data_IF_480724578443
#
_entry.id   IF_480724578443
#
_cell.length_a   1.000
_cell.length_b   1.000
_cell.length_c   1.000
_cell.angle_alpha   90.00
_cell.angle_beta   90.00
_cell.angle_gamma   90.00
#
_symmetry.space_group_name_H-M   'P 1'
#
loop_
_entity.id
_entity.type
_entity.pdbx_description
1 polymer ?
#
# COMPACT_ATOMS: atom_id res chain seq x y z
N UNK A 1 13.27 -31.91 29.65
CA UNK A 1 13.13 -32.22 27.52
C UNK A 1 11.90 -32.93 27.86
N UNK A 2 11.19 -33.18 27.05
CA UNK A 2 10.81 -33.30 25.55
C UNK A 2 9.75 -32.24 24.81
N UNK A 3 9.76 -31.69 23.96
CA UNK A 3 9.06 -30.93 23.51
C UNK A 3 7.72 -31.47 22.78
N UNK A 4 6.61 -30.75 22.71
CA UNK A 4 5.43 -31.56 21.87
C UNK A 4 5.55 -31.32 20.88
N UNK A 5 6.05 -31.59 19.31
CA UNK A 5 6.09 -31.15 18.38
C UNK A 5 4.28 -30.59 18.02
N UNK A 6 3.97 -29.66 18.30
CA UNK A 6 2.43 -30.01 17.30
C UNK A 6 2.15 -29.56 16.25
N UNK A 7 1.43 -30.63 15.80
CA UNK A 7 1.43 -31.28 14.56
C UNK A 7 0.08 -30.40 13.80
N UNK A 8 0.75 -29.83 12.71
CA UNK A 8 -0.32 -28.84 12.32
C UNK A 8 -1.12 -29.72 11.26
N UNK A 9 -2.37 -29.07 11.58
CA UNK A 9 -3.74 -30.00 10.76
C UNK A 9 -3.65 -29.77 9.07
N UNK A 10 -4.00 -30.35 8.41
CA UNK A 10 -4.38 -30.42 7.12
C UNK A 10 -5.05 -29.08 6.87
N UNK A 11 -5.96 -28.31 7.92
CA UNK A 11 -6.10 -27.24 7.92
C UNK A 11 -5.89 -25.99 7.74
N UNK A 12 -4.41 -26.31 8.96
CA UNK A 12 -3.34 -25.60 9.03
C UNK A 12 -2.55 -25.44 7.69
N UNK A 13 -1.98 -26.13 7.53
CA UNK A 13 -1.72 -25.82 6.24
C UNK A 13 -2.45 -25.27 5.37
N UNK A 14 -3.82 -25.63 4.51
CA UNK A 14 -4.52 -24.87 3.77
C UNK A 14 -4.76 -24.05 4.21
N UNK A 15 -4.54 -23.40 5.31
CA UNK A 15 -4.89 -21.69 5.77
C UNK A 15 -3.55 -21.15 5.19
N UNK A 16 -2.33 -21.91 5.71
CA UNK A 16 -1.15 -21.44 5.33
C UNK A 16 -0.89 -21.22 4.08
N UNK A 17 -0.75 -21.80 3.02
CA UNK A 17 -1.01 -22.35 2.23
C UNK A 17 -1.80 -20.86 1.12
N UNK A 18 -2.99 -20.86 1.34
CA UNK A 18 -4.02 -19.63 0.93
C UNK A 18 -3.52 -18.39 1.37
N UNK A 19 -3.03 -18.38 2.59
CA UNK A 19 -2.18 -17.07 2.79
C UNK A 19 -1.07 -16.90 1.77
N UNK A 20 -0.28 -17.82 1.54
CA UNK A 20 0.92 -17.63 0.89
C UNK A 20 0.67 -17.30 -0.49
N UNK A 21 -0.35 -17.98 -1.22
CA UNK A 21 -0.46 -17.57 -2.53
C UNK A 21 -1.71 -16.35 -2.62
N UNK A 22 -2.65 -16.01 -1.76
CA UNK A 22 -2.86 -14.52 -1.69
C UNK A 22 -2.05 -13.77 -1.50
N UNK A 23 -0.62 -13.42 -0.37
CA UNK A 23 0.16 -12.34 -0.65
C UNK A 23 1.40 -12.34 -1.76
N UNK A 24 1.44 -12.89 -2.87
CA UNK A 24 1.59 -13.46 -4.23
C UNK A 24 0.63 -12.76 -5.17
N UNK A 25 -0.56 -12.35 -4.85
CA UNK A 25 -1.67 -12.20 -6.01
C UNK A 25 -1.80 -10.85 -5.29
N UNK A 26 -1.62 -9.58 -4.03
CA UNK A 26 -2.36 -8.81 -3.63
C UNK A 26 -1.29 -7.31 -4.00
N UNK A 27 -0.23 -7.70 -5.00
CA UNK A 27 0.68 -6.59 -5.42
C UNK A 27 -0.07 -5.76 -6.71
N UNK A 28 -1.32 -5.93 -7.00
CA UNK A 28 -1.51 -5.51 -8.67
C UNK A 28 -1.29 -4.30 -8.63
N UNK A 29 -1.62 -3.28 -7.30
CA UNK A 29 -1.57 -2.03 -7.61
C UNK A 29 -0.72 -1.34 -6.40
N UNK A 30 0.77 -1.81 -6.96
CA UNK A 30 1.59 -1.35 -5.81
C UNK A 30 2.05 0.17 -6.56
N UNK A 31 2.16 1.04 -5.53
CA UNK A 31 2.51 2.85 -6.37
C UNK A 31 3.70 3.03 -5.11
N UNK A 32 5.07 2.34 -5.27
CA UNK A 32 5.85 3.09 -3.99
C UNK A 32 6.08 4.35 -3.76
N UNK A 33 5.86 5.36 -4.52
CA UNK A 33 6.05 6.98 -4.51
C UNK A 33 5.10 7.69 -3.76
N UNK A 34 3.92 6.75 -3.38
CA UNK A 34 2.78 7.01 -2.48
C UNK A 34 3.40 7.31 -1.57
N UNK A 35 4.55 5.82 -0.25
CA UNK A 35 4.93 5.98 0.44
C UNK A 35 6.23 6.79 0.82
N UNK A 36 6.52 6.94 -0.32
CA UNK A 36 8.38 7.81 -0.58
C UNK A 36 8.07 9.06 -0.51
N UNK A 37 7.16 9.79 -1.13
CA UNK A 37 6.71 11.14 -1.14
C UNK A 37 5.74 11.54 0.11
N UNK A 38 5.60 10.58 0.71
CA UNK A 38 4.60 11.21 2.49
C UNK A 38 5.94 11.09 3.35
N UNK A 39 6.77 10.07 3.49
CA UNK A 39 8.01 10.57 4.21
C UNK A 39 8.58 11.06 3.76
N UNK A 40 8.91 11.56 2.71
CA UNK A 40 9.88 12.84 2.65
C UNK A 40 9.28 14.23 2.85
N UNK A 41 8.25 13.93 3.64
CA UNK A 41 7.67 15.25 3.70
C UNK A 41 6.75 15.48 5.63
N UNK A 42 7.81 14.41 5.75
CA UNK A 42 7.61 14.15 7.37
C UNK A 42 6.39 14.10 7.64
N UNK A 43 5.16 13.30 6.74
CA UNK A 43 3.91 12.81 7.57
C UNK A 43 3.36 11.85 7.31
N UNK A 44 2.48 11.52 8.46
CA UNK A 44 1.80 10.08 9.01
C UNK A 44 0.88 9.72 8.15
N UNK A 45 0.15 8.40 7.89
CA UNK A 45 -0.75 7.88 7.46
C UNK A 45 -2.26 8.49 7.80
N UNK A 46 -2.01 8.92 8.75
CA UNK A 46 -3.42 9.86 9.45
C UNK A 46 -3.27 11.34 8.53
N UNK A 47 -2.61 11.97 8.17
CA UNK A 47 -2.67 13.71 7.96
C UNK A 47 -2.65 13.25 6.52
N UNK A 48 -2.39 12.11 5.48
CA UNK A 48 -2.70 11.87 4.37
C UNK A 48 -4.51 11.19 3.82
N UNK A 49 -4.36 10.81 4.99
CA UNK A 49 -5.92 9.99 4.83
C UNK A 49 -6.79 11.39 5.21
N UNK A 50 -6.66 12.22 5.68
CA UNK A 50 -7.29 13.20 5.76
C UNK A 50 -7.34 14.56 5.02
N UNK A 51 -6.07 14.59 4.36
CA UNK A 51 -6.02 15.66 2.96
C UNK A 51 -6.89 14.69 1.74
N UNK A 52 -6.99 13.49 1.60
CA UNK A 52 -7.95 13.03 1.04
C UNK A 52 -9.05 12.72 1.52
N UNK A 53 -9.25 13.00 2.42
CA UNK A 53 -11.13 12.73 3.05
C UNK A 53 -11.17 11.26 2.90
N UNK A 54 -10.40 10.24 3.33
CA UNK A 54 -10.65 8.70 3.48
C UNK A 54 -10.06 8.26 4.86
N UNK A 55 -10.11 7.35 5.16
CA UNK A 55 -9.97 6.48 6.05
C UNK A 55 -8.06 6.20 6.86
N UNK A 56 -7.81 5.70 7.55
CA UNK A 56 -6.64 5.94 7.50
C UNK A 56 -6.06 4.11 7.32
N UNK A 57 -7.12 3.18 7.48
CA UNK A 57 -7.24 2.00 6.83
C UNK A 57 -7.04 1.69 5.27
N UNK A 58 -7.78 3.11 4.89
CA UNK A 58 -8.03 2.70 3.34
C UNK A 58 -6.72 3.54 2.92
N UNK A 59 -6.18 4.45 3.08
CA UNK A 59 -4.71 4.55 2.34
C UNK A 59 -3.95 4.10 2.84
N UNK A 60 -3.86 3.00 4.54
CA UNK A 60 -3.18 2.25 4.71
C UNK A 60 -2.71 0.90 3.57
N UNK A 61 -4.09 0.95 3.44
CA UNK A 61 -4.03 -0.44 2.16
C UNK A 61 -3.70 0.37 0.71
N UNK A 62 -4.08 1.21 0.06
CA UNK A 62 -3.20 1.96 -1.13
C UNK A 62 -1.81 1.83 -0.67
N UNK A 63 -0.81 2.36 0.28
CA UNK A 63 0.69 2.16 -0.22
C UNK A 63 1.09 0.72 0.13
N UNK A 64 -0.19 -0.50 0.64
CA UNK A 64 0.41 -1.37 0.80
C UNK A 64 0.03 -2.21 -0.40
N UNK A 65 -0.31 -1.40 -0.90
CA UNK A 65 -1.12 -2.51 -2.83
C UNK A 65 -2.30 -3.42 -2.23
N UNK A 66 -2.64 -3.66 -1.49
CA UNK A 66 -3.60 -4.05 -1.19
C UNK A 66 -5.14 -4.04 -1.56
N UNK A 67 -5.18 -2.32 -2.01
CA UNK A 67 -6.20 -1.62 -2.93
C UNK A 67 -5.73 -0.61 -3.86
N UNK A 68 -6.45 -0.60 -5.30
CA UNK A 68 -5.78 0.45 -6.19
C UNK A 68 -6.76 1.53 -5.56
N UNK A 69 -6.01 2.81 -5.32
CA UNK A 69 -6.13 3.79 -5.16
C UNK A 69 -6.53 4.48 -6.18
N UNK A 70 -8.14 5.06 -5.68
CA UNK A 70 -9.09 5.74 -7.35
C UNK A 70 -8.25 6.96 -7.77
N UNK A 71 -8.53 7.33 -8.94
CA UNK A 71 -7.74 8.74 -9.46
C UNK A 71 -7.87 9.99 -9.24
N UNK A 72 -8.93 9.91 -8.87
CA UNK A 72 -9.51 11.29 -7.98
C UNK A 72 -8.07 11.86 -6.86
N UNK A 73 -7.81 10.42 -6.25
CA UNK A 73 -6.86 10.51 -5.30
C UNK A 73 -5.72 11.23 -5.41
N UNK A 74 -5.21 9.94 -6.53
CA UNK A 74 -3.82 10.26 -6.83
C UNK A 74 -3.80 11.98 -7.67
N UNK A 75 -5.00 12.68 -8.26
CA UNK A 75 -4.61 14.06 -8.71
C UNK A 75 -4.88 14.92 -7.55
N UNK A 76 -5.57 14.68 -6.42
CA UNK A 76 -5.11 15.40 -4.91
C UNK A 76 -3.96 15.49 -4.37
N UNK A 77 -3.26 13.94 -4.44
CA UNK A 77 -1.98 14.06 -3.57
C UNK A 77 -0.56 14.88 -4.96
N UNK A 78 -0.80 15.07 -6.18
CA UNK A 78 0.19 15.58 -7.31
C UNK A 78 -0.62 17.00 -6.95
N UNK A 79 -2.09 17.94 -6.74
CA UNK A 79 -1.74 18.70 -6.41
C UNK A 79 -0.95 19.30 -4.86
N UNK A 80 -1.14 18.62 -4.07
CA UNK A 80 -1.01 18.81 -2.70
C UNK A 80 0.81 18.50 -2.57
N UNK A 81 1.20 17.72 -3.34
CA UNK A 81 2.78 17.89 -3.13
C UNK A 81 3.43 18.75 -4.43
N UNK A 82 2.70 19.38 -5.17
CA UNK A 82 3.02 19.64 -6.47
C UNK A 82 4.16 19.17 -7.11
N UNK A 83 3.67 17.94 -7.56
CA UNK A 83 4.20 16.60 -8.43
C UNK A 83 3.16 16.53 -9.42
N UNK A 84 3.59 16.18 -10.58
CA UNK A 84 2.72 14.82 -11.46
C UNK A 84 2.24 14.00 -11.06
N UNK A 85 1.46 13.52 -11.86
CA UNK A 85 0.58 12.44 -11.69
C UNK A 85 1.81 11.05 -12.31
N UNK A 86 2.53 11.23 -13.10
CA UNK A 86 3.59 10.30 -13.71
C UNK A 86 4.33 9.86 -12.71
N UNK A 87 5.02 11.04 -11.65
CA UNK A 87 5.88 10.85 -10.71
C UNK A 87 5.19 10.02 -9.52
N UNK A 88 3.70 10.16 -8.94
CA UNK A 88 3.22 9.06 -8.27
C UNK A 88 2.89 7.80 -8.81
N UNK A 89 2.82 7.66 -9.89
CA UNK A 89 2.41 6.60 -10.57
C UNK A 89 3.38 5.53 -11.46
N UNK A 90 5.39 6.27 -10.88
CA UNK A 90 6.35 5.83 -11.23
C UNK A 90 6.57 5.23 -12.86
N UNK A 91 5.76 6.38 -13.42
CA UNK A 91 5.40 6.87 -15.11
C UNK A 91 7.21 7.12 -15.11
N UNK A 92 7.35 8.17 -14.46
CA UNK A 92 8.57 9.12 -14.79
C UNK A 92 9.55 9.17 -13.37
N UNK A 93 10.51 9.69 -13.53
CA UNK A 93 10.89 10.36 -12.19
C UNK A 93 11.19 11.38 -12.22
N UNK A 94 11.21 11.66 -13.28
CA UNK A 94 10.99 13.75 -13.05
C UNK A 94 9.21 14.27 -12.12
N UNK A 95 9.78 14.54 -11.40
CA UNK A 95 8.36 15.23 -10.73
C UNK A 95 7.21 16.35 -11.21
N UNK A 96 7.59 16.63 -12.30
CA UNK A 96 7.09 17.64 -12.76
C UNK A 96 7.03 17.48 -14.80
N UNK A 97 7.06 15.94 -15.03
CA UNK A 97 6.72 15.96 -16.18
C UNK A 97 5.34 15.48 -16.51
#
# INVERSE_FOLDING_TARGET
MIKFQHKLTIYDIIQSNIQRIGDNFMQEYYYPRLKDIREDNDKTQKDIAEVLNTTYQYYSAYERGVRDIPSHHIITLAKYYNVSTDYLLGLSNDKNK
#
